data_IF_166467288142
#
_entry.id   IF_166467288142
#
_cell.length_a   1.000
_cell.length_b   1.000
_cell.length_c   1.000
_cell.angle_alpha   90.00
_cell.angle_beta   90.00
_cell.angle_gamma   90.00
#
_symmetry.space_group_name_H-M   'P 1'
#
loop_
_entity.id
_entity.type
_entity.pdbx_description
1 polymer ?
#
# COMPACT_ATOMS: atom_id res chain seq x y z
N UNK A 1 -7.90 24.46 2.12
CA UNK A 1 -6.18 25.14 1.56
C UNK A 1 -5.87 23.90 0.75
N UNK A 2 -5.00 24.61 -0.01
CA UNK A 2 -3.94 24.01 -1.21
C UNK A 2 -3.26 22.69 -0.56
N UNK A 3 -3.14 21.53 -0.93
CA UNK A 3 -2.33 20.83 -0.84
C UNK A 3 -1.62 20.57 -1.43
N UNK A 4 0.14 19.40 -0.66
CA UNK A 4 1.40 19.08 -1.54
C UNK A 4 0.80 17.92 -1.15
N UNK A 5 1.08 17.16 -2.44
CA UNK A 5 1.05 15.60 -2.82
C UNK A 5 2.12 15.07 -3.10
N UNK A 6 2.60 13.94 -2.96
CA UNK A 6 3.85 13.00 -3.18
C UNK A 6 2.93 11.62 -3.18
N UNK A 7 3.49 11.10 -5.03
CA UNK A 7 2.60 10.15 -5.41
C UNK A 7 3.54 9.77 -6.27
N UNK A 8 3.66 8.20 -5.31
CA UNK A 8 4.18 6.86 -6.17
C UNK A 8 3.86 5.94 -7.31
N UNK A 9 4.58 5.54 -8.37
CA UNK A 9 3.17 4.98 -9.78
C UNK A 9 2.38 5.76 -9.95
N UNK A 10 2.43 6.73 -10.40
CA UNK A 10 1.90 8.40 -11.23
C UNK A 10 1.63 7.95 -12.44
N UNK A 11 2.50 6.50 -13.28
CA UNK A 11 2.59 6.47 -14.55
C UNK A 11 1.27 6.41 -15.17
N UNK A 12 0.39 5.12 -13.93
CA UNK A 12 -1.53 5.29 -14.92
C UNK A 12 -1.64 4.44 -13.68
N UNK A 13 -3.30 4.32 -14.04
CA UNK A 13 -4.13 3.62 -12.87
C UNK A 13 -4.42 5.16 -11.98
N UNK A 14 -4.63 4.46 -10.72
CA UNK A 14 -4.85 5.20 -9.63
C UNK A 14 -3.96 6.14 -9.32
N UNK A 15 -2.78 5.92 -9.06
CA UNK A 15 -1.73 7.05 -8.71
C UNK A 15 -1.74 8.36 -10.17
N UNK A 16 -2.25 7.63 -11.20
CA UNK A 16 -1.97 9.05 -12.23
C UNK A 16 -3.56 9.75 -11.93
N UNK A 17 -4.65 8.55 -11.76
CA UNK A 17 -5.87 9.46 -11.51
C UNK A 17 -5.94 10.20 -10.50
N UNK A 18 -5.31 10.04 -9.66
CA UNK A 18 -5.40 10.94 -8.05
C UNK A 18 -4.68 11.94 -8.20
N UNK A 19 -3.78 12.00 -8.84
CA UNK A 19 -2.51 12.99 -9.11
C UNK A 19 -3.28 13.96 -9.75
N UNK A 20 -3.91 13.40 -11.03
CA UNK A 20 -4.71 14.55 -12.13
C UNK A 20 -6.06 15.06 -11.34
N UNK A 21 -6.84 13.94 -10.70
CA UNK A 21 -7.77 14.82 -9.53
C UNK A 21 -6.93 16.26 -8.64
N UNK A 22 -5.99 15.51 -8.10
CA UNK A 22 -5.48 16.59 -6.88
C UNK A 22 -5.05 17.90 -7.79
N UNK A 23 -4.44 17.98 -9.18
CA UNK A 23 -4.01 18.83 -9.56
C UNK A 23 -5.13 19.42 -10.35
N UNK A 24 -5.96 19.21 -10.70
CA UNK A 24 -7.24 20.08 -11.09
C UNK A 24 -8.38 20.51 -10.61
N UNK A 25 -7.75 20.28 -8.87
CA UNK A 25 -8.50 20.50 -7.92
C UNK A 25 -7.79 22.12 -7.54
N UNK A 26 -6.30 22.10 -7.96
CA UNK A 26 -5.75 23.10 -7.82
C UNK A 26 -4.63 22.74 -6.24
N UNK A 27 -4.42 21.43 -6.17
CA UNK A 27 -3.10 21.39 -5.26
C UNK A 27 -1.96 21.54 -6.24
N UNK A 28 -0.64 20.64 -5.44
CA UNK A 28 0.64 20.58 -6.19
C UNK A 28 0.75 19.07 -5.90
N UNK A 29 1.50 18.37 -6.61
CA UNK A 29 1.48 17.61 -7.27
C UNK A 29 3.19 16.87 -7.21
N UNK A 30 4.36 16.58 -6.54
CA UNK A 30 5.05 15.54 -7.11
C UNK A 30 4.50 13.71 -7.78
N UNK A 31 4.53 13.68 -8.84
CA UNK A 31 4.13 12.80 -9.68
C UNK A 31 5.37 11.91 -10.27
N UNK A 32 5.46 10.22 -9.59
CA UNK A 32 6.39 10.12 -9.95
C UNK A 32 6.63 8.24 -10.58
N UNK A 33 7.43 8.18 -11.81
CA UNK A 33 7.38 7.29 -12.05
C UNK A 33 8.69 6.41 -12.04
N UNK A 34 9.00 5.59 -12.87
CA UNK A 34 10.19 4.49 -13.11
C UNK A 34 10.56 5.22 -14.16
N UNK A 35 10.23 5.69 -15.19
CA UNK A 35 10.56 6.45 -16.60
C UNK A 35 10.06 7.79 -16.37
N UNK A 36 10.88 9.14 -16.65
CA UNK A 36 10.27 10.48 -17.15
C UNK A 36 8.84 10.81 -17.51
N UNK A 37 8.93 10.25 -18.66
CA UNK A 37 8.31 10.58 -20.07
C UNK A 37 7.05 10.10 -19.73
N UNK A 38 6.57 9.11 -18.52
CA UNK A 38 5.24 8.72 -17.96
C UNK A 38 4.55 9.73 -16.86
N UNK A 39 5.12 10.25 -16.90
CA UNK A 39 4.74 11.83 -16.12
C UNK A 39 4.89 13.03 -16.29
N UNK A 40 5.79 13.16 -17.85
CA UNK A 40 6.25 14.42 -18.34
C UNK A 40 5.20 15.44 -18.73
N UNK A 41 4.14 14.71 -19.23
CA UNK A 41 3.07 15.24 -20.21
C UNK A 41 2.27 16.14 -18.97
N UNK A 42 2.37 15.54 -17.57
CA UNK A 42 1.82 16.51 -16.35
C UNK A 42 2.03 17.61 -16.66
N UNK A 43 3.49 18.36 -16.52
CA UNK A 43 4.30 19.50 -16.44
C UNK A 43 3.46 20.31 -17.53
N UNK A 44 3.00 19.89 -18.79
CA UNK A 44 2.42 20.63 -19.94
C UNK A 44 1.33 21.06 -19.23
N UNK A 45 0.37 20.06 -19.09
CA UNK A 45 -1.34 20.57 -18.66
C UNK A 45 -1.47 21.08 -17.84
N UNK A 46 -0.50 21.12 -16.33
CA UNK A 46 -0.68 21.88 -14.76
C UNK A 46 0.38 22.93 -14.55
N UNK A 47 1.47 22.96 -15.92
CA UNK A 47 2.60 23.84 -15.26
C UNK A 47 3.53 23.38 -13.82
N UNK A 48 3.37 25.04 -13.16
CA UNK A 48 4.20 24.58 -12.24
C UNK A 48 3.36 23.81 -11.19
N UNK A 49 2.40 23.52 -10.54
CA UNK A 49 1.72 22.85 -9.84
C UNK A 49 2.25 21.73 -10.16
N UNK A 50 2.93 21.13 -11.10
CA UNK A 50 3.41 19.61 -10.64
C UNK A 50 4.59 19.32 -10.65
N UNK A 51 5.62 18.34 -10.29
CA UNK A 51 6.88 18.23 -10.08
C UNK A 51 7.03 16.72 -10.75
N UNK A 52 7.04 16.46 -11.99
CA UNK A 52 7.39 15.04 -12.18
C UNK A 52 8.66 14.83 -12.23
N UNK A 53 8.98 13.32 -11.41
CA UNK A 53 10.22 13.30 -10.57
C UNK A 53 10.62 11.42 -11.37
N UNK A 54 11.52 11.18 -11.99
CA UNK A 54 12.09 9.71 -12.45
C UNK A 54 11.84 8.95 -10.79
N UNK A 55 11.60 7.56 -10.35
CA UNK A 55 11.89 7.19 -9.00
C UNK A 55 11.44 5.42 -9.67
N UNK A 56 12.27 5.00 -9.05
CA UNK A 56 12.41 3.65 -8.79
C UNK A 56 12.13 3.27 -6.97
N UNK A 57 11.22 2.52 -6.60
CA UNK A 57 10.95 2.60 -5.19
C UNK A 57 12.21 1.58 -4.60
N UNK A 58 12.50 0.91 -5.52
CA UNK A 58 13.26 -0.45 -5.13
C UNK A 58 14.75 0.15 -4.83
N UNK A 59 15.39 1.51 -5.78
CA UNK A 59 16.50 2.36 -5.12
C UNK A 59 16.55 2.99 -3.70
N UNK A 60 17.52 2.59 -2.96
CA UNK A 60 17.12 3.60 -1.77
C UNK A 60 17.19 5.10 -1.72
N UNK A 61 18.78 5.16 -2.73
CA UNK A 61 19.25 6.18 -2.91
C UNK A 61 18.50 7.45 -3.36
N UNK A 62 17.78 6.60 -4.31
CA UNK A 62 17.08 7.71 -5.54
C UNK A 62 15.64 7.97 -4.79
N UNK A 63 14.74 7.27 -3.51
CA UNK A 63 14.01 7.25 -2.98
C UNK A 63 14.04 8.57 -2.06
N UNK A 64 15.45 8.69 -1.31
CA UNK A 64 16.09 9.27 -0.28
C UNK A 64 15.85 10.84 -1.48
N UNK A 65 16.95 11.05 -2.17
CA UNK A 65 16.67 12.35 -2.89
C UNK A 65 15.66 12.77 -3.67
N UNK A 66 14.74 12.07 -4.05
CA UNK A 66 13.52 12.58 -4.91
C UNK A 66 12.71 13.03 -3.73
N UNK A 67 12.56 12.51 -2.66
CA UNK A 67 11.37 12.97 -1.16
C UNK A 67 12.14 14.23 -0.70
N UNK A 68 13.86 14.22 -1.06
CA UNK A 68 14.44 15.51 -0.21
C UNK A 68 13.94 16.84 -1.72
N UNK A 69 14.31 16.52 -2.99
CA UNK A 69 13.80 16.80 -3.98
C UNK A 69 12.76 17.78 -4.03
N UNK A 70 11.42 16.57 -3.75
CA UNK A 70 9.87 17.14 -3.81
C UNK A 70 9.67 17.70 -2.48
N UNK A 71 10.32 17.44 -1.34
CA UNK A 71 10.24 18.55 -0.09
C UNK A 71 10.66 20.19 -0.46
N UNK A 72 11.65 19.89 -0.80
CA UNK A 72 12.68 21.43 -1.31
C UNK A 72 11.43 22.26 -1.80
N UNK A 73 11.43 21.83 -3.25
CA UNK A 73 10.41 22.43 -4.54
C UNK A 73 9.55 22.96 -3.41
N UNK A 74 8.16 22.30 -3.05
CA UNK A 74 7.20 22.83 -2.49
C UNK A 74 6.67 22.80 -1.16
N UNK A 75 8.45 23.14 -0.18
CA UNK A 75 8.57 23.38 0.88
C UNK A 75 7.70 22.65 2.29
N UNK A 76 6.34 21.85 1.63
CA UNK A 76 5.82 20.64 2.75
C UNK A 76 5.25 19.51 2.13
N UNK A 77 5.17 18.58 2.38
CA UNK A 77 4.33 17.40 2.32
C UNK A 77 3.23 16.84 3.01
N UNK A 78 1.37 17.18 2.40
CA UNK A 78 0.51 17.07 3.38
C UNK A 78 -0.06 15.80 3.42
N UNK A 79 0.11 14.97 1.37
CA UNK A 79 -0.03 13.37 1.60
C UNK A 79 0.41 12.68 0.87
N UNK A 80 0.95 11.76 1.11
CA UNK A 80 2.33 10.69 0.73
C UNK A 80 1.47 9.56 0.21
N UNK A 81 1.06 9.41 -1.43
CA UNK A 81 0.34 8.13 -1.54
C UNK A 81 1.67 7.10 -2.36
N UNK A 82 1.53 6.19 -1.37
CA UNK A 82 2.34 4.59 -1.99
C UNK A 82 1.48 4.14 -2.62
N UNK A 83 1.31 4.14 -4.15
CA UNK A 83 0.79 3.36 -4.91
C UNK A 83 1.24 3.01 -6.15
N UNK A 84 3.13 2.71 -5.87
CA UNK A 84 3.34 2.10 -6.63
C UNK A 84 3.61 0.85 -6.61
N UNK A 85 3.62 -0.27 -7.27
CA UNK A 85 3.20 -2.12 -7.35
C UNK A 85 3.03 -2.54 -8.71
N UNK A 86 3.36 -3.62 -8.80
CA UNK A 86 2.77 -4.92 -9.33
C UNK A 86 2.50 -6.11 -8.57
N UNK A 87 1.82 -7.25 -9.54
CA UNK A 87 1.37 -8.61 -9.26
C UNK A 87 2.41 -10.08 -10.11
N UNK A 88 2.01 -10.70 -9.68
CA UNK A 88 2.93 -12.13 -10.07
C UNK A 88 1.98 -12.88 -10.31
N UNK A 89 1.48 -13.77 -11.19
CA UNK A 89 0.16 -14.84 -11.57
C UNK A 89 1.00 -15.71 -11.62
N UNK A 90 1.27 -16.98 -10.59
CA UNK A 90 1.61 -18.16 -10.69
C UNK A 90 0.72 -18.85 -9.20
N UNK A 91 1.01 -20.11 -9.67
CA UNK A 91 0.92 -20.53 -8.19
C UNK A 91 2.20 -21.13 -7.34
N UNK A 92 2.17 -21.91 -6.17
CA UNK A 92 3.27 -21.43 -5.05
C UNK A 92 4.37 -22.40 -5.49
N UNK A 93 4.56 -23.30 -6.54
CA UNK A 93 5.80 -23.80 -7.10
C UNK A 93 6.22 -23.30 -8.26
N UNK A 94 5.35 -22.78 -8.88
CA UNK A 94 5.91 -22.01 -10.45
C UNK A 94 6.87 -20.93 -10.20
N UNK A 95 6.40 -20.21 -8.87
CA UNK A 95 7.24 -18.45 -8.81
C UNK A 95 8.89 -18.69 -8.57
N UNK A 96 9.58 -18.16 -9.63
CA UNK A 96 10.96 -17.87 -8.73
C UNK A 96 11.45 -17.59 -7.61
N UNK A 97 12.42 -17.70 -7.40
CA UNK A 97 12.59 -16.71 -5.73
C UNK A 97 12.76 -15.35 -6.30
N UNK A 98 13.86 -14.90 -7.27
CA UNK A 98 13.81 -13.86 -8.14
C UNK A 98 12.51 -12.80 -8.50
N UNK A 99 11.43 -13.78 -8.49
CA UNK A 99 10.27 -12.96 -9.41
C UNK A 99 9.41 -12.65 -8.03
N UNK A 100 9.81 -13.54 -6.62
CA UNK A 100 9.18 -13.00 -5.10
C UNK A 100 9.84 -12.10 -4.83
N UNK A 101 11.20 -12.23 -4.58
CA UNK A 101 11.97 -11.13 -4.10
C UNK A 101 11.76 -10.01 -4.71
N UNK A 102 11.71 -9.66 -5.82
CA UNK A 102 11.22 -8.40 -6.75
C UNK A 102 9.76 -8.45 -6.68
N UNK A 103 8.91 -8.77 -6.42
CA UNK A 103 7.71 -8.61 -5.94
C UNK A 103 7.50 -7.66 -4.62
N UNK A 104 8.14 -8.46 -3.54
CA UNK A 104 8.10 -7.70 -2.28
C UNK A 104 9.12 -6.62 -2.45
N UNK A 105 10.19 -6.71 -3.16
CA UNK A 105 10.80 -5.27 -3.08
C UNK A 105 10.39 -3.77 -3.77
N UNK A 106 9.57 -4.57 -4.78
CA UNK A 106 8.60 -3.11 -4.99
C UNK A 106 7.72 -3.30 -4.42
N UNK A 107 6.55 -4.10 -3.79
CA UNK A 107 5.07 -3.71 -3.17
C UNK A 107 4.94 -3.12 -1.94
N UNK A 108 6.12 -3.87 -1.43
CA UNK A 108 6.31 -3.46 0.13
C UNK A 108 7.67 -3.02 0.63
N UNK A 109 9.13 -3.60 0.65
CA UNK A 109 10.20 -2.57 0.92
C UNK A 109 10.29 -1.24 -0.05
N UNK A 110 10.07 -1.20 -1.05
CA UNK A 110 9.81 0.19 -1.98
C UNK A 110 9.15 1.10 -0.70
N UNK A 111 7.86 0.59 -0.17
CA UNK A 111 6.74 1.73 -0.01
C UNK A 111 7.61 1.80 1.93
N UNK A 112 8.01 1.18 2.23
CA UNK A 112 8.59 0.85 3.53
C UNK A 112 9.95 2.25 3.43
N UNK A 113 10.85 1.79 2.22
CA UNK A 113 12.08 3.25 1.32
C UNK A 113 10.95 4.94 1.74
N UNK A 114 10.66 4.65 1.07
CA UNK A 114 9.92 5.93 0.89
C UNK A 114 8.83 6.38 1.78
N UNK A 115 8.23 5.32 3.09
CA UNK A 115 7.62 5.74 4.23
C UNK A 115 9.36 6.76 5.21
N UNK A 116 9.97 5.57 5.16
CA UNK A 116 11.11 6.42 5.77
C UNK A 116 12.33 7.57 5.65
N UNK A 117 11.78 7.48 4.26
CA UNK A 117 12.84 8.80 3.71
C UNK A 117 11.50 10.14 4.06
N UNK A 118 10.21 10.17 4.33
CA UNK A 118 9.34 10.99 4.36
C UNK A 118 8.69 11.27 6.05
N UNK A 119 9.02 9.90 6.85
CA UNK A 119 8.26 10.20 8.21
C UNK A 119 9.38 11.23 8.60
N UNK A 120 10.67 11.68 8.86
CA UNK A 120 11.41 12.57 9.31
C UNK A 120 11.10 14.17 9.29
N UNK A 121 10.33 14.51 7.85
CA UNK A 121 9.83 15.64 7.17
C UNK A 121 8.31 16.10 7.78
N UNK A 122 7.75 14.85 8.07
CA UNK A 122 6.46 15.41 8.38
C UNK A 122 6.33 14.87 9.85
N UNK A 123 7.02 14.32 10.76
CA UNK A 123 7.16 14.53 12.16
C UNK A 123 7.56 15.84 12.07
N UNK A 124 8.76 16.73 11.90
CA UNK A 124 8.83 18.23 12.14
C UNK A 124 7.83 18.83 11.31
N UNK A 125 7.28 18.83 10.41
CA UNK A 125 5.56 19.34 10.07
C UNK A 125 4.77 19.18 10.99
N UNK A 126 4.55 18.14 11.68
CA UNK A 126 3.61 17.96 12.81
C UNK A 126 2.55 17.75 12.01
N UNK A 127 1.98 17.41 10.89
CA UNK A 127 1.38 17.03 10.21
C UNK A 127 1.48 16.51 8.81
N UNK A 128 0.09 15.61 8.54
CA UNK A 128 0.51 14.88 7.15
C UNK A 128 -0.70 13.94 7.40
N UNK A 129 -1.08 12.93 6.01
CA UNK A 129 -1.54 11.91 5.77
C UNK A 129 -0.92 10.86 4.56
N UNK A 130 -0.66 10.13 5.42
CA UNK A 130 0.04 9.00 4.43
C UNK A 130 -1.16 7.85 4.50
N UNK A 131 -1.77 7.95 2.48
CA UNK A 131 -2.17 6.50 1.70
C UNK A 131 -1.67 5.68 1.70
N UNK A 132 -1.51 4.63 2.06
CA UNK A 132 -0.72 3.14 1.86
C UNK A 132 -1.95 2.52 0.99
N UNK A 133 -1.61 1.95 -0.67
CA UNK A 133 -2.61 1.25 -1.39
C UNK A 133 -2.51 -0.69 -0.86
N UNK A 134 -3.43 -0.66 -0.58
CA UNK A 134 -3.42 -2.23 -0.45
C UNK A 134 -4.56 -2.64 -1.66
N UNK A 135 -5.02 -3.60 -1.10
CA UNK A 135 -6.24 -3.98 -2.24
C UNK A 135 -6.81 -4.87 -1.22
N UNK A 136 -8.35 -5.05 -1.96
CA UNK A 136 -9.44 -6.30 -1.31
C UNK A 136 -8.56 -7.54 -0.94
N UNK A 137 -7.29 -7.93 -1.60
CA UNK A 137 -6.73 -8.91 -1.78
C UNK A 137 -5.40 -8.64 -0.48
N UNK A 138 -5.57 -7.67 0.10
CA UNK A 138 -4.92 -7.65 1.83
C UNK A 138 -5.72 -7.99 2.82
N UNK A 139 -6.89 -8.62 2.43
CA UNK A 139 -8.29 -8.78 3.20
C UNK A 139 -8.28 -10.45 3.07
N UNK A 140 -8.27 -10.93 2.23
CA UNK A 140 -8.53 -11.92 1.77
C UNK A 140 -7.66 -12.39 0.97
N UNK A 141 -7.27 -14.26 0.47
CA UNK A 141 -6.34 -14.41 -0.33
C UNK A 141 -7.14 -15.16 -1.38
N UNK A 142 -6.62 -15.07 -2.41
CA UNK A 142 -6.87 -16.29 -3.98
C UNK A 142 -5.98 -16.68 -4.41
N UNK A 143 -6.28 -18.09 -5.12
CA UNK A 143 -5.04 -18.91 -5.46
C UNK A 143 -4.56 -17.96 -6.87
N UNK A 144 -3.09 -19.10 -7.37
CA UNK A 144 -2.38 -18.39 -8.50
C UNK A 144 -1.97 -16.60 -8.42
N UNK A 145 -2.09 -16.00 -7.39
CA UNK A 145 -1.71 -14.47 -6.70
C UNK A 145 -1.18 -14.61 -5.27
N UNK A 146 -0.85 -15.66 -5.02
CA UNK A 146 -0.67 -15.61 -3.43
C UNK A 146 0.10 -14.64 -2.57
N UNK A 147 1.22 -14.78 -3.87
CA UNK A 147 2.47 -13.77 -3.33
C UNK A 147 2.23 -12.11 -3.37
N UNK A 148 1.50 -11.87 -4.35
CA UNK A 148 0.99 -10.58 -4.38
C UNK A 148 -0.46 -10.49 -2.96
N UNK A 149 -0.69 -11.44 -2.72
CA UNK A 149 -1.87 -11.23 -1.46
C UNK A 149 -1.10 -10.73 -0.55
N UNK A 150 0.48 -11.58 -0.33
CA UNK A 150 1.35 -11.69 0.54
C UNK A 150 1.84 -10.42 1.04
N UNK A 151 2.04 -9.78 -0.47
CA UNK A 151 2.85 -8.43 -0.21
C UNK A 151 1.71 -7.08 0.32
N UNK A 152 0.16 -7.88 -0.24
CA UNK A 152 -0.87 -6.62 0.62
C UNK A 152 -1.06 -6.70 1.64
N UNK A 153 -1.09 -7.96 2.70
CA UNK A 153 -1.11 -8.51 3.78
C UNK A 153 0.16 -7.29 4.44
N UNK A 154 1.31 -7.78 4.53
CA UNK A 154 2.37 -6.93 4.91
C UNK A 154 2.56 -5.68 4.75
N UNK A 155 1.59 -4.92 3.71
CA UNK A 155 1.38 -3.71 3.79
C UNK A 155 -0.23 -3.16 4.55
N UNK A 156 -1.09 -3.86 5.08
CA UNK A 156 -2.17 -3.92 5.86
C UNK A 156 -1.29 -3.85 7.27
N UNK A 157 -0.51 -4.80 7.49
CA UNK A 157 -0.17 -4.77 8.81
C UNK A 157 0.57 -3.89 9.41
N UNK A 158 1.90 -3.28 8.38
CA UNK A 158 2.84 -2.13 8.25
C UNK A 158 1.94 -1.15 8.42
N UNK A 159 1.06 -0.85 7.87
CA UNK A 159 -0.16 0.99 7.89
C UNK A 159 -0.63 0.38 9.37
N UNK A 160 -1.38 -0.36 10.15
CA UNK A 160 -2.32 -0.98 11.22
C UNK A 160 -1.30 0.05 12.08
N UNK A 161 0.49 -0.77 12.21
CA UNK A 161 1.39 -0.10 13.17
C UNK A 161 1.52 0.96 13.20
N UNK A 162 1.94 1.67 11.84
CA UNK A 162 2.21 2.64 11.54
C UNK A 162 1.60 4.19 11.80
N UNK A 163 0.13 3.51 12.00
CA UNK A 163 -1.15 4.90 12.57
C UNK A 163 -0.90 5.19 13.75
N UNK A 164 -0.41 3.74 14.68
CA UNK A 164 -0.43 3.80 15.91
C UNK A 164 0.84 4.93 16.17
N UNK A 165 1.63 4.51 15.56
CA UNK A 165 3.37 4.98 15.77
C UNK A 165 3.35 6.78 15.61
N UNK A 166 2.43 6.91 14.70
CA UNK A 166 2.33 8.13 14.08
C UNK A 166 1.02 9.56 14.87
N UNK A 167 0.36 8.60 15.28
CA UNK A 167 -0.97 9.38 16.19
C UNK A 167 -0.09 10.24 17.31
N UNK A 168 0.90 10.36 17.70
CA UNK A 168 1.42 11.00 18.40
C UNK A 168 2.34 12.38 17.91
N UNK A 169 2.14 11.71 16.90
CA UNK A 169 3.34 13.50 15.75
C UNK A 169 1.66 13.93 14.88
N UNK A 170 0.23 13.52 15.06
CA UNK A 170 -0.38 14.47 14.37
C UNK A 170 -0.71 14.10 13.11
N UNK A 171 -0.05 12.67 12.35
CA UNK A 171 0.20 12.52 11.21
C UNK A 171 -1.15 11.32 11.46
N UNK A 172 -1.71 11.51 10.20
CA UNK A 172 -2.76 10.34 9.75
C UNK A 172 -2.38 9.04 8.99
N UNK A 173 -3.16 7.90 8.82
CA UNK A 173 -2.67 6.71 7.78
C UNK A 173 -3.74 6.47 7.68
N UNK A 174 -3.91 6.09 6.20
CA UNK A 174 -4.80 5.36 5.68
C UNK A 174 -4.46 4.43 4.89
N UNK A 175 -5.36 2.83 5.21
CA UNK A 175 -4.71 1.77 4.05
C UNK A 175 -6.11 2.34 3.07
N UNK A 176 -5.88 2.24 1.70
CA UNK A 176 -6.64 2.26 0.62
C UNK A 176 -6.76 0.54 0.30
N UNK A 177 -7.90 -0.25 0.15
CA UNK A 177 -8.16 -1.13 -0.18
C UNK A 177 -9.11 -1.38 -1.65
N UNK A 178 -8.71 -1.48 -2.63
CA UNK A 178 -9.15 -1.18 -3.67
C UNK A 178 -9.80 -2.83 -4.22
N UNK A 179 -10.97 -2.83 -4.73
CA UNK A 179 -11.62 -3.85 -5.27
C UNK A 179 -11.42 -4.14 -6.57
N UNK A 180 -11.90 -4.61 -7.45
CA UNK A 180 -11.55 -4.73 -8.84
C UNK A 180 -11.88 -3.13 -9.71
N UNK A 181 -10.77 -2.98 -10.51
CA UNK A 181 -11.27 -1.52 -11.19
C UNK A 181 -10.46 -2.25 -12.61
N UNK A 182 -11.12 -1.22 -13.90
CA UNK A 182 -10.72 -1.51 -15.21
C UNK A 182 -9.42 -0.96 -15.22
N UNK A 183 -8.47 -0.82 -14.72
CA UNK A 183 -6.86 -0.35 -14.46
C UNK A 183 -6.04 -1.23 -15.57
N UNK A 184 -5.21 -0.80 -15.81
CA UNK A 184 -3.68 -1.46 -16.51
C UNK A 184 -3.26 -2.29 -15.63
N UNK A 185 -3.33 -2.44 -14.31
CA UNK A 185 -2.52 -2.99 -13.51
C UNK A 185 -2.52 -4.28 -13.82
N UNK A 186 -3.52 -5.28 -14.34
CA UNK A 186 -3.58 -6.61 -15.19
C UNK A 186 -2.44 -6.65 -15.37
N UNK A 187 -2.74 -5.71 -16.69
CA UNK A 187 -1.28 -5.81 -17.93
C UNK A 187 -0.12 -5.76 -17.72
N UNK A 188 0.33 -5.40 -16.30
CA UNK A 188 1.74 -5.43 -16.01
C UNK A 188 2.09 -6.31 -15.11
N UNK A 189 1.26 -7.43 -14.94
CA UNK A 189 1.50 -8.29 -14.14
C UNK A 189 2.65 -9.53 -14.31
N UNK A 190 3.32 -9.68 -13.85
CA UNK A 190 4.71 -10.65 -14.11
C UNK A 190 3.70 -11.94 -14.10
N UNK A 191 4.26 -12.80 -14.93
CA UNK A 191 3.70 -14.30 -15.42
C UNK A 191 4.34 -14.99 -15.60
N UNK A 192 4.40 -16.48 -14.03
CA UNK A 192 5.33 -17.34 -13.96
C UNK A 192 5.43 -18.45 -15.28
N UNK A 193 5.90 -18.97 -15.66
CA UNK A 193 6.39 -20.37 -16.43
C UNK A 193 5.02 -21.27 -15.73
N UNK A 194 4.02 -21.58 -16.16
CA UNK A 194 2.93 -22.85 -16.03
C UNK A 194 3.45 -24.20 -15.97
N UNK A 195 3.26 -24.53 -14.38
CA UNK A 195 3.42 -25.97 -15.04
C UNK A 195 2.28 -27.45 -14.99
N UNK A 196 2.51 -28.19 -15.72
CA UNK A 196 1.06 -28.95 -16.40
C UNK A 196 0.12 -29.29 -15.72
N UNK A 197 0.47 -29.35 -14.20
CA UNK A 197 -0.83 -30.40 -12.97
C UNK A 197 -1.87 -28.92 -12.89
N UNK A 198 -1.35 -27.45 -13.24
CA UNK A 198 -1.78 -26.28 -12.83
C UNK A 198 -2.57 -25.95 -14.17
N UNK A 199 -2.71 -26.07 -15.39
CA UNK A 199 -2.87 -25.98 -16.36
C UNK A 199 -4.54 -26.16 -16.60
N UNK A 200 -5.24 -26.87 -16.19
CA UNK A 200 -6.76 -26.59 -16.14
C UNK A 200 -7.04 -25.71 -15.07
N UNK A 201 -6.69 -25.85 -13.46
CA UNK A 201 -6.93 -24.84 -12.61
C UNK A 201 -6.79 -23.13 -13.34
N UNK A 202 -5.23 -23.36 -13.93
CA UNK A 202 -5.02 -21.73 -14.44
C UNK A 202 -6.37 -21.29 -14.94
N UNK A 203 -6.72 -22.54 -16.24
CA UNK A 203 -7.62 -22.07 -16.78
C UNK A 203 -8.92 -21.51 -16.17
N UNK A 204 -9.74 -22.20 -16.21
CA UNK A 204 -10.73 -22.39 -15.17
C UNK A 204 -10.59 -20.79 -13.95
N UNK A 205 -9.46 -20.71 -13.33
CA UNK A 205 -9.30 -18.93 -12.84
C UNK A 205 -9.05 -18.12 -14.03
N UNK A 206 -8.30 -18.26 -14.43
CA UNK A 206 -8.25 -16.71 -15.56
C UNK A 206 -9.46 -16.20 -16.06
N UNK A 207 -10.66 -17.88 -16.83
CA UNK A 207 -12.00 -17.56 -17.42
C UNK A 207 -12.95 -16.88 -16.36
N UNK A 208 -12.52 -16.49 -15.01
CA UNK A 208 -13.62 -16.40 -14.11
C UNK A 208 -12.96 -14.96 -13.66
N UNK A 209 -12.14 -15.01 -13.68
CA UNK A 209 -11.36 -13.62 -14.04
C UNK A 209 -11.92 -12.37 -14.74
N UNK A 210 -11.82 -13.38 -16.06
CA UNK A 210 -12.42 -12.61 -17.11
C UNK A 210 -14.05 -11.96 -17.34
N UNK A 211 -14.62 -12.68 -16.50
CA UNK A 211 -16.40 -12.70 -16.42
C UNK A 211 -16.41 -11.50 -14.66
N UNK A 212 -15.27 -11.25 -14.28
CA UNK A 212 -15.65 -10.52 -13.04
C UNK A 212 -16.29 -9.05 -13.19
N UNK A 213 -17.00 -8.46 -12.75
CA UNK A 213 -17.22 -6.43 -13.10
C UNK A 213 -16.16 -5.64 -12.42
N UNK A 214 -15.60 -5.21 -13.11
CA UNK A 214 -14.65 -3.88 -12.75
C UNK A 214 -15.63 -2.66 -12.71
N UNK A 215 -15.04 -1.87 -11.74
CA UNK A 215 -15.12 -1.01 -11.76
C UNK A 215 -14.69 0.52 -12.36
N UNK A 216 -15.40 1.79 -12.41
CA UNK A 216 -14.25 2.45 -13.54
C UNK A 216 -13.47 3.44 -12.31
N UNK A 217 -12.24 3.30 -12.40
CA UNK A 217 -11.12 3.68 -11.58
C UNK A 217 -11.21 5.29 -11.87
N UNK A 218 -11.46 6.08 -12.37
CA UNK A 218 -11.78 7.44 -12.29
C UNK A 218 -12.86 7.65 -11.25
N UNK A 219 -13.91 7.19 -10.81
CA UNK A 219 -15.25 7.05 -9.56
C UNK A 219 -14.25 7.14 -8.49
N UNK A 220 -12.83 6.78 -8.06
CA UNK A 220 -11.92 7.09 -7.40
C UNK A 220 -11.55 8.18 -6.85
N UNK A 221 -11.25 9.05 -7.69
CA UNK A 221 -10.59 10.22 -7.33
C UNK A 221 -11.31 11.20 -6.31
N UNK A 222 -12.96 10.82 -6.71
CA UNK A 222 -13.45 12.20 -5.60
C UNK A 222 -13.45 11.72 -3.99
N UNK A 223 -13.57 10.06 -3.96
CA UNK A 223 -13.10 8.73 -3.00
C UNK A 223 -12.22 10.02 -2.39
N UNK A 224 -10.70 9.73 -2.73
CA UNK A 224 -9.64 10.09 -2.27
C UNK A 224 -9.65 11.66 -2.16
N UNK A 225 -10.15 12.40 -2.60
CA UNK A 225 -10.25 13.84 -2.37
C UNK A 225 -10.98 14.14 -1.13
N UNK A 226 -12.32 13.74 -1.00
CA UNK A 226 -12.92 13.93 0.29
C UNK A 226 -11.97 12.79 1.61
N UNK A 227 -11.57 11.54 1.23
CA UNK A 227 -10.63 11.31 2.33
C UNK A 227 -9.60 11.84 2.65
N UNK A 228 -8.75 12.97 2.16
CA UNK A 228 -7.48 13.78 2.50
C UNK A 228 -8.48 15.06 3.27
N UNK A 229 -9.53 15.56 2.98
CA UNK A 229 -9.89 16.36 3.36
C UNK A 229 -10.65 16.15 4.77
N UNK A 230 -10.95 14.78 5.31
CA UNK A 230 -11.48 14.65 6.22
C UNK A 230 -10.80 14.72 7.67
N UNK A 231 -11.18 15.99 8.39
CA UNK A 231 -10.52 15.94 9.68
C UNK A 231 -10.44 14.63 10.89
N UNK A 232 -11.25 13.58 10.46
CA UNK A 232 -10.53 12.06 11.16
C UNK A 232 -10.93 11.18 10.15
N UNK A 233 -9.82 10.96 9.61
CA UNK A 233 -10.54 9.91 8.06
C UNK A 233 -10.19 8.45 9.23
N UNK A 234 -10.86 7.41 8.47
CA UNK A 234 -10.83 6.18 9.11
C UNK A 234 -9.46 5.25 8.64
N UNK A 235 -8.96 4.73 9.30
CA UNK A 235 -7.27 3.59 8.96
C UNK A 235 -7.92 2.87 8.10
N UNK A 236 -9.24 2.52 7.31
CA UNK A 236 -9.43 1.76 6.28
C UNK A 236 -10.53 2.01 5.35
N UNK A 237 -10.25 2.28 4.02
CA UNK A 237 -11.26 2.90 3.57
C UNK A 237 -11.21 1.60 1.78
N UNK A 238 -12.23 1.36 2.00
CA UNK A 238 -12.64 -0.42 0.79
C UNK A 238 -12.77 1.18 -0.37
N UNK A 239 -12.58 0.63 -1.20
CA UNK A 239 -13.04 0.90 -2.52
C UNK A 239 -13.64 -0.01 -3.89
N UNK A 240 -14.94 0.36 -3.70
CA UNK A 240 -15.98 -0.26 -4.88
C UNK A 240 -16.97 -1.25 -3.41
N UNK A 241 -17.93 -2.02 -4.35
CA UNK A 241 -19.10 -2.22 -3.49
C UNK A 241 -18.51 -3.66 -2.89
N UNK A 242 -17.60 -4.60 -3.41
CA UNK A 242 -17.40 -6.25 -3.06
C UNK A 242 -16.50 -5.86 -2.24
N UNK A 243 -16.19 -5.16 -1.66
CA UNK A 243 -15.00 -5.36 -0.30
C UNK A 243 -15.55 -5.49 0.97
N UNK A 244 -16.46 -4.79 1.39
CA UNK A 244 -17.34 -4.66 2.44
C UNK A 244 -17.83 -6.31 2.27
N UNK A 245 -18.55 -6.72 1.79
CA UNK A 245 -19.27 -8.36 1.76
C UNK A 245 -17.92 -9.05 1.49
N UNK A 246 -16.80 -9.12 1.12
CA UNK A 246 -15.60 -9.78 0.95
C UNK A 246 -15.22 -9.93 2.50
N UNK A 247 -15.16 -8.44 2.90
CA UNK A 247 -14.29 -8.35 4.61
C UNK A 247 -15.44 -9.37 5.52
N UNK A 248 -16.65 -8.97 5.45
CA UNK A 248 -17.62 -9.42 6.39
C UNK A 248 -17.57 -11.12 6.22
N UNK A 249 -17.70 -11.57 5.31
CA UNK A 249 -17.37 -13.12 4.99
C UNK A 249 -16.26 -13.67 5.45
N UNK A 250 -15.40 -13.07 5.53
CA UNK A 250 -13.68 -13.31 5.74
C UNK A 250 -13.52 -13.62 6.87
N UNK A 251 -13.70 -12.17 7.73
CA UNK A 251 -13.63 -12.32 9.28
C UNK A 251 -14.64 -13.01 10.02
N UNK A 252 -16.22 -13.25 9.59
CA UNK A 252 -16.96 -14.11 9.90
C UNK A 252 -16.13 -15.45 9.74
N UNK A 253 -15.80 -16.00 8.77
CA UNK A 253 -15.43 -17.91 8.84
C UNK A 253 -14.06 -17.64 9.52
N UNK A 254 -13.31 -16.83 9.33
CA UNK A 254 -12.45 -16.51 10.83
C UNK A 254 -12.52 -16.99 12.15
N UNK A 255 -13.25 -15.76 12.46
CA UNK A 255 -13.78 -16.06 13.88
C UNK A 255 -14.43 -17.20 14.14
N UNK A 256 -15.59 -17.89 13.30
CA UNK A 256 -16.30 -19.46 13.64
C UNK A 256 -14.90 -20.21 13.85
N UNK A 257 -13.92 -19.92 12.91
CA UNK A 257 -12.77 -21.14 13.00
C UNK A 257 -12.34 -21.27 14.42
N UNK A 258 -11.89 -19.94 14.85
CA UNK A 258 -11.33 -19.77 15.95
C UNK A 258 -12.09 -19.88 17.24
N UNK A 259 -13.60 -19.56 17.68
CA UNK A 259 -14.85 -20.43 18.38
C UNK A 259 -14.58 -21.54 18.13
N UNK A 260 -14.71 -22.35 17.26
CA UNK A 260 -14.83 -23.85 17.23
C UNK A 260 -13.49 -24.46 17.80
N UNK A 261 -12.37 -24.00 17.96
CA UNK A 261 -10.87 -24.63 18.49
C UNK A 261 -10.30 -23.71 20.13
N UNK A 262 -11.44 -22.93 20.37
CA UNK A 262 -10.95 -21.89 21.62
C UNK A 262 -10.81 -23.04 22.62
N UNK A 263 -11.55 -23.82 22.93
CA UNK A 263 -11.25 -25.06 23.97
C UNK A 263 -9.66 -25.49 23.86
N UNK A 264 -9.84 -25.94 22.90
CA UNK A 264 -8.32 -26.76 22.14
C UNK A 264 -6.84 -25.35 22.53
N UNK A 265 -6.81 -23.94 21.91
CA UNK A 265 -6.25 -23.15 21.97
C UNK A 265 -6.00 -22.30 23.60
N UNK A 266 -7.30 -22.65 24.22
CA UNK A 266 -6.89 -22.57 26.07
C UNK A 266 -6.17 -23.43 26.46
N UNK A 267 -6.70 -24.60 26.15
CA UNK A 267 -5.52 -25.93 27.05
C UNK A 267 -4.43 -25.62 26.59
N UNK A 268 -3.79 -25.08 25.39
CA UNK A 268 -2.38 -24.89 25.21
C UNK A 268 -1.78 -23.54 26.20
N UNK A 269 -2.20 -22.80 26.74
CA UNK A 269 -2.12 -21.77 27.30
C UNK A 269 -1.08 -22.59 28.56
N UNK A 270 -1.99 -23.46 29.49
CA UNK A 270 -1.49 -24.44 30.42
C UNK A 270 -1.36 -23.73 31.58
N UNK A 271 -0.22 -23.60 32.29
CA UNK A 271 -0.65 -22.82 33.68
C UNK A 271 0.01 -21.29 33.45
N UNK A 272 -0.45 -20.08 33.65
CA UNK A 272 -0.14 -18.82 32.76
C UNK A 272 1.06 -18.60 34.01
N UNK A 273 2.25 -18.31 33.64
CA UNK A 273 3.37 -17.98 34.11
C UNK A 273 3.86 -16.23 34.07
N UNK A 274 3.47 -15.06 35.14
CA UNK A 274 3.87 -13.97 35.31
C UNK A 274 5.79 -14.09 35.53
N UNK A 275 6.32 -14.00 34.31
CA UNK A 275 7.78 -13.78 34.05
C UNK A 275 8.06 -12.39 33.24
N UNK A 276 8.29 -11.15 33.64
CA UNK A 276 9.14 -10.32 32.62
C UNK A 276 10.26 -10.46 32.41
N UNK A 277 10.39 -10.42 31.12
CA UNK A 277 11.21 -11.22 30.32
C UNK A 277 12.81 -10.04 30.24
N UNK A 278 13.55 -10.88 31.29
CA UNK A 278 14.70 -9.46 31.68
C UNK A 278 15.15 -8.41 30.09
N UNK A 279 14.87 -8.51 29.19
CA UNK A 279 15.06 -8.00 27.84
C UNK A 279 14.54 -6.56 28.32
N UNK A 280 12.76 -7.18 28.54
CA UNK A 280 11.66 -5.99 28.43
C UNK A 280 12.22 -5.35 29.06
N UNK A 281 12.88 -5.29 30.70
CA UNK A 281 13.31 -4.26 31.36
C UNK A 281 14.38 -3.78 31.18
N UNK A 282 15.02 -4.01 30.40
CA UNK A 282 16.16 -2.92 30.12
C UNK A 282 15.47 -2.60 28.60
N UNK A 283 14.96 -2.55 28.21
CA UNK A 283 14.21 -1.47 26.77
C UNK A 283 13.61 -0.68 27.87
N UNK A 284 12.77 -0.84 28.59
CA UNK A 284 12.04 -0.10 29.40
C UNK A 284 12.58 1.38 30.03
N UNK A 285 14.00 0.93 30.32
CA UNK A 285 14.77 1.39 31.54
C UNK A 285 15.96 2.53 30.47
N UNK A 286 15.77 2.11 29.04
CA UNK A 286 17.04 2.46 28.50
C UNK A 286 18.25 1.73 28.47
N UNK A 287 18.91 1.56 27.37
CA UNK A 287 20.32 1.16 27.40
C UNK A 287 21.26 1.80 27.75
N UNK A 288 22.14 2.22 28.90
CA UNK A 288 23.29 2.98 29.35
C UNK A 288 24.00 3.88 27.92
N UNK A 289 23.92 4.54 27.25
CA UNK A 289 25.05 5.28 26.82
C UNK A 289 25.68 4.20 26.60
N UNK A 290 26.27 3.89 25.14
CA UNK A 290 27.28 3.27 24.77
C UNK A 290 28.43 4.58 24.16
N UNK A 291 29.11 4.89 25.39
CA UNK A 291 29.99 6.32 25.54
C UNK A 291 30.84 5.51 24.10
#
# INVERSE_FOLDING_TARGET
MKKTWFITGASRGFGRIWAGAALKRGDQVTATARKFTDVADLKQQFGDAVLPLELDVTNPAQVQQVIQQAHAHFGRLDVLVNSAGGSLLAATEEASDEQIRGLFDTNYLGMVRVLRAALPLLRKQGSGHILGVSSGLGITAMPLIGFYCATKWAVEALHESLAQEMKAFGIKVTIIEPGAYATDFGKSAQIADALEPYAEFRRQFLTRLADHERGDPEATAEAILKLVDADDPPLRLGLGNSILPRARAAYAERVATWEAWDDVANAAMGVPKKTIEPWIEQLAHGTPDKA
#
